data_IF_323669440333
#
_entry.id   IF_323669440333
#
_cell.length_a   1.000
_cell.length_b   1.000
_cell.length_c   1.000
_cell.angle_alpha   90.00
_cell.angle_beta   90.00
_cell.angle_gamma   90.00
#
_symmetry.space_group_name_H-M   'P 1'
#
loop_
_entity.id
_entity.type
_entity.pdbx_description
1 polymer ?
#
# COMPACT_ATOMS: atom_id res chain seq x y z
N UNK A 1 23.14 20.18 18.80
CA UNK A 1 24.50 20.30 19.81
C UNK A 1 24.08 21.30 20.98
N UNK A 2 24.58 20.78 22.02
CA UNK A 2 24.11 21.38 23.77
C UNK A 2 24.60 22.14 24.22
N UNK A 3 23.95 23.35 24.03
CA UNK A 3 24.84 24.48 24.66
C UNK A 3 24.03 24.94 25.79
N UNK A 4 24.72 26.02 26.45
CA UNK A 4 24.89 25.76 28.35
C UNK A 4 25.10 27.29 28.42
N UNK A 5 23.73 28.08 29.00
CA UNK A 5 23.95 29.28 29.41
C UNK A 5 24.81 29.41 30.79
N UNK A 6 25.78 30.43 30.54
CA UNK A 6 26.80 30.38 31.69
C UNK A 6 26.15 31.08 32.71
N UNK A 7 26.29 31.31 34.06
CA UNK A 7 26.66 32.44 34.81
C UNK A 7 27.68 33.27 35.33
N UNK A 8 27.72 34.44 35.76
CA UNK A 8 29.03 35.16 35.66
C UNK A 8 30.11 34.31 36.96
N UNK A 9 29.70 33.38 37.69
CA UNK A 9 30.58 32.90 38.75
C UNK A 9 31.63 31.96 37.80
N UNK A 10 30.87 31.08 37.04
CA UNK A 10 31.16 30.08 36.06
C UNK A 10 32.21 30.67 34.69
N UNK A 11 31.47 32.05 34.22
CA UNK A 11 32.76 33.04 33.12
C UNK A 11 34.35 33.32 34.40
N UNK A 12 33.84 33.64 35.43
CA UNK A 12 34.81 33.80 36.04
C UNK A 12 36.00 32.68 36.18
N UNK A 13 35.17 31.50 36.71
CA UNK A 13 36.24 30.33 36.75
C UNK A 13 37.12 30.20 35.45
N UNK A 14 36.26 30.21 34.03
CA UNK A 14 36.38 29.93 33.23
C UNK A 14 37.88 30.44 32.70
N UNK A 15 37.95 32.15 33.01
CA UNK A 15 38.49 33.18 32.88
C UNK A 15 40.34 32.45 33.65
N UNK A 16 39.95 32.59 34.83
CA UNK A 16 41.03 32.35 35.81
C UNK A 16 41.78 30.49 35.49
N UNK A 17 40.97 29.75 34.19
CA UNK A 17 41.51 28.69 33.41
C UNK A 17 42.01 28.88 32.65
N UNK A 18 42.08 30.20 31.79
CA UNK A 18 43.00 30.61 30.73
C UNK A 18 42.04 30.56 29.43
N UNK A 19 40.96 30.05 29.31
CA UNK A 19 39.18 30.38 28.45
C UNK A 19 38.58 31.24 28.08
N UNK A 20 39.03 32.43 27.40
CA UNK A 20 38.51 33.26 27.02
C UNK A 20 37.40 33.26 26.31
N UNK A 21 36.05 33.17 27.21
CA UNK A 21 34.34 32.80 26.36
C UNK A 21 34.21 34.47 26.44
N UNK A 22 33.66 34.86 25.23
CA UNK A 22 33.25 36.50 24.75
C UNK A 22 31.25 36.27 25.10
N UNK A 23 31.02 35.35 25.40
CA UNK A 23 29.50 34.74 25.49
C UNK A 23 28.75 34.40 26.60
N UNK A 24 27.45 34.46 26.80
CA UNK A 24 26.51 33.97 27.72
C UNK A 24 26.31 32.57 27.19
N UNK A 25 26.68 32.06 25.98
CA UNK A 25 26.40 30.62 25.42
C UNK A 25 27.46 30.18 25.25
N UNK A 26 27.85 28.68 25.65
CA UNK A 26 28.74 27.95 25.59
C UNK A 26 28.20 26.47 25.13
N UNK A 27 28.98 25.94 24.25
CA UNK A 27 29.13 24.46 23.78
C UNK A 27 29.59 23.69 24.78
N UNK A 28 28.84 22.54 25.74
CA UNK A 28 29.01 22.06 26.73
C UNK A 28 30.50 21.11 26.56
N UNK A 29 30.17 20.33 25.36
CA UNK A 29 32.01 19.57 24.62
C UNK A 29 33.19 20.79 24.97
N UNK A 30 33.24 22.09 25.00
CA UNK A 30 34.64 22.43 25.09
C UNK A 30 34.73 22.70 26.59
N UNK A 31 33.74 23.09 27.52
CA UNK A 31 33.83 22.76 28.93
C UNK A 31 34.04 22.29 29.75
N UNK A 32 33.84 20.68 29.28
CA UNK A 32 33.36 19.29 29.66
C UNK A 32 34.72 18.84 30.72
N UNK A 33 35.73 19.06 29.73
CA UNK A 33 37.01 18.29 30.01
C UNK A 33 37.57 19.35 31.67
N UNK A 34 37.53 20.15 31.46
CA UNK A 34 37.43 21.44 32.58
C UNK A 34 37.30 21.58 33.60
N UNK A 35 35.52 21.29 33.36
CA UNK A 35 34.56 20.88 34.23
C UNK A 35 35.13 19.26 35.57
N UNK A 36 35.51 18.49 34.42
CA UNK A 36 35.43 16.62 34.59
C UNK A 36 36.51 16.81 35.84
N UNK A 37 37.67 17.86 35.65
CA UNK A 37 39.26 17.65 36.07
C UNK A 37 38.74 18.48 37.80
N UNK A 38 37.86 18.89 38.18
CA UNK A 38 37.84 19.74 39.32
C UNK A 38 36.13 19.44 40.28
N UNK A 39 36.54 18.32 40.69
CA UNK A 39 35.07 17.35 41.22
C UNK A 39 34.52 18.65 42.56
N UNK A 40 35.24 19.40 43.29
CA UNK A 40 34.54 19.45 44.25
C UNK A 40 33.78 20.46 44.22
N UNK A 41 33.44 21.32 43.33
CA UNK A 41 32.95 22.66 43.29
C UNK A 41 32.24 22.71 42.28
N UNK A 42 31.91 22.03 41.02
CA UNK A 42 30.99 22.06 40.48
C UNK A 42 29.77 22.03 40.50
N UNK A 43 29.32 21.28 41.64
CA UNK A 43 28.02 21.61 41.81
C UNK A 43 27.12 23.38 42.11
N UNK A 44 27.82 24.03 42.94
CA UNK A 44 28.06 25.50 42.87
C UNK A 44 28.40 26.12 41.95
N UNK A 45 29.00 25.72 40.92
CA UNK A 45 29.56 26.74 39.82
C UNK A 45 28.31 26.58 38.42
N UNK A 46 28.04 25.47 38.99
CA UNK A 46 26.71 25.03 37.21
C UNK A 46 25.25 25.69 38.47
N UNK A 47 25.25 26.19 39.66
CA UNK A 47 24.11 26.28 40.41
C UNK A 47 23.57 27.92 39.25
N UNK A 48 22.49 27.44 38.67
CA UNK A 48 22.22 28.78 37.51
C UNK A 48 21.90 28.50 36.25
N UNK A 49 22.86 27.29 35.91
CA UNK A 49 23.07 26.88 34.39
C UNK A 49 21.82 26.89 33.80
N UNK A 50 21.60 27.14 32.74
CA UNK A 50 20.47 26.58 32.08
C UNK A 50 20.71 26.22 30.86
N UNK A 51 20.30 24.89 30.63
CA UNK A 51 20.84 24.27 29.07
C UNK A 51 19.96 24.31 28.25
N UNK A 52 20.34 24.97 26.81
CA UNK A 52 19.65 25.49 25.68
C UNK A 52 20.10 23.95 24.35
N UNK A 53 19.04 23.26 24.15
CA UNK A 53 18.72 22.49 23.31
C UNK A 53 18.62 23.52 22.16
N UNK A 54 19.66 23.21 21.03
CA UNK A 54 18.99 23.57 19.50
C UNK A 54 18.12 23.21 19.13
N UNK A 55 17.21 23.79 18.64
CA UNK A 55 15.29 23.56 17.93
C UNK A 55 16.07 22.80 17.07
N UNK A 56 16.24 21.06 17.02
CA UNK A 56 16.39 20.10 15.58
C UNK A 56 15.88 21.04 14.45
N UNK A 57 16.44 21.28 13.43
CA UNK A 57 16.55 21.95 12.27
C UNK A 57 14.73 21.25 11.77
N UNK A 58 13.50 21.98 11.64
CA UNK A 58 12.08 21.06 11.13
C UNK A 58 12.96 20.01 9.80
N UNK A 59 12.11 18.58 9.86
CA UNK A 59 12.46 17.70 9.42
C UNK A 59 12.13 18.33 7.96
N UNK A 60 12.85 18.45 6.60
CA UNK A 60 12.55 18.54 5.85
C UNK A 60 11.62 17.81 5.10
N UNK A 61 10.40 18.66 5.01
CA UNK A 61 9.19 18.17 4.28
C UNK A 61 9.45 17.21 3.36
N UNK A 62 9.53 15.89 3.10
CA UNK A 62 9.68 15.11 2.56
C UNK A 62 9.26 15.07 1.16
N UNK A 63 9.64 14.55 -0.08
CA UNK A 63 8.90 14.79 -1.34
C UNK A 63 7.71 13.63 -1.49
N UNK A 64 8.00 12.62 -0.24
CA UNK A 64 6.85 11.39 0.33
C UNK A 64 5.14 12.49 0.30
N UNK A 65 5.72 13.37 1.54
CA UNK A 65 4.61 13.72 1.83
C UNK A 65 3.76 14.77 1.20
N UNK A 66 4.62 16.00 0.04
CA UNK A 66 4.27 16.43 -1.37
C UNK A 66 3.30 15.15 -2.19
N UNK A 67 3.94 14.21 -2.32
CA UNK A 67 3.34 13.13 -3.37
C UNK A 67 1.79 12.64 -2.57
N UNK A 68 2.24 12.20 -1.40
CA UNK A 68 0.70 11.53 -0.96
C UNK A 68 -0.21 13.17 -0.52
N UNK A 69 -0.07 14.10 -0.66
CA UNK A 69 -0.94 15.76 -0.38
C UNK A 69 -1.68 15.55 -2.25
N UNK A 70 -0.76 15.42 -3.18
CA UNK A 70 -1.09 15.09 -4.02
C UNK A 70 -2.61 14.34 -4.63
N UNK A 71 -1.53 13.10 -4.33
CA UNK A 71 -2.91 11.47 -4.38
C UNK A 71 -4.39 12.13 -3.65
N UNK A 72 -4.06 13.13 -2.56
CA UNK A 72 -5.06 13.14 -2.27
C UNK A 72 -5.99 14.08 -2.57
N UNK A 73 -5.23 15.34 -3.14
CA UNK A 73 -6.25 16.56 -3.73
C UNK A 73 -7.16 15.53 -5.56
N UNK A 74 -5.79 14.51 -5.83
CA UNK A 74 -6.54 13.59 -7.30
C UNK A 74 -8.06 13.16 -6.79
N UNK A 75 -8.07 12.57 -5.60
CA UNK A 75 -9.09 11.35 -5.18
C UNK A 75 -10.48 12.90 -5.13
N UNK A 76 -10.20 13.60 -4.09
CA UNK A 76 -10.85 14.60 -3.85
C UNK A 76 -11.40 15.09 -5.55
N UNK A 77 -10.72 15.69 -6.26
CA UNK A 77 -11.13 15.87 -7.73
C UNK A 77 -11.96 14.83 -8.62
N UNK A 78 -11.59 13.82 -8.42
CA UNK A 78 -12.24 12.93 -9.30
C UNK A 78 -13.36 12.43 -8.79
N UNK A 79 -13.71 12.57 -7.09
CA UNK A 79 -15.38 12.49 -6.51
C UNK A 79 -15.68 13.72 -6.81
N UNK A 80 -15.39 15.38 -6.93
CA UNK A 80 -16.18 16.06 -7.25
C UNK A 80 -17.02 16.14 -9.13
N UNK A 81 -15.94 15.66 -9.96
CA UNK A 81 -15.64 15.61 -11.47
C UNK A 81 -16.83 14.09 -11.63
N UNK A 82 -16.72 13.02 -10.54
CA UNK A 82 -17.37 11.47 -11.37
C UNK A 82 -18.73 11.84 -11.28
N UNK A 83 -19.70 13.15 -10.51
CA UNK A 83 -20.96 12.76 -10.84
C UNK A 83 -20.98 13.83 -12.26
N UNK A 84 -20.13 13.89 -12.93
CA UNK A 84 -20.11 14.87 -14.08
C UNK A 84 -19.83 13.77 -15.31
N UNK A 85 -18.58 13.22 -15.07
CA UNK A 85 -18.36 12.25 -16.17
C UNK A 85 -17.80 10.49 -15.34
N UNK A 86 -19.15 9.99 -15.92
CA UNK A 86 -19.00 8.57 -15.75
C UNK A 86 -18.00 8.21 -16.79
N UNK A 87 -16.53 8.38 -16.69
CA UNK A 87 -15.67 7.50 -17.73
C UNK A 87 -15.79 6.12 -17.02
N UNK A 88 -15.99 5.18 -17.67
CA UNK A 88 -15.75 4.42 -18.18
C UNK A 88 -14.90 3.44 -17.24
N UNK A 89 -14.87 2.79 -16.14
CA UNK A 89 -13.87 2.61 -15.09
C UNK A 89 -13.03 1.13 -15.93
N UNK A 90 -12.47 1.00 -16.66
CA UNK A 90 -11.73 0.15 -17.71
C UNK A 90 -11.13 -0.23 -16.46
N UNK A 91 -11.62 -1.42 -16.03
CA UNK A 91 -11.47 -2.95 -14.95
C UNK A 91 -12.04 -2.38 -13.85
N UNK A 92 -13.05 -2.70 -13.84
CA UNK A 92 -14.09 -2.87 -12.48
C UNK A 92 -13.69 -4.08 -11.93
N UNK A 93 -13.31 -4.28 -10.79
CA UNK A 93 -13.53 -5.93 -9.85
C UNK A 93 -14.90 -7.04 -10.38
N UNK A 94 -15.86 -5.85 -11.03
CA UNK A 94 -17.24 -6.78 -11.50
C UNK A 94 -16.63 -7.13 -12.63
N UNK A 95 -15.81 -6.37 -13.75
CA UNK A 95 -15.58 -7.29 -15.19
C UNK A 95 -14.59 -8.57 -14.84
N UNK A 96 -13.50 -8.14 -13.41
CA UNK A 96 -12.68 -9.53 -13.22
C UNK A 96 -13.65 -10.51 -12.75
N UNK A 97 -14.24 -10.63 -11.87
CA UNK A 97 -15.39 -11.39 -11.24
C UNK A 97 -16.50 -11.92 -12.34
N UNK A 98 -16.71 -11.55 -13.57
CA UNK A 98 -17.61 -11.81 -14.66
C UNK A 98 -16.55 -12.68 -15.22
N UNK A 99 -15.57 -12.38 -15.86
CA UNK A 99 -14.68 -13.14 -16.50
C UNK A 99 -14.58 -14.52 -15.88
N UNK A 100 -13.98 -14.36 -14.83
CA UNK A 100 -13.61 -15.42 -13.73
C UNK A 100 -14.57 -16.56 -13.36
N UNK A 101 -16.16 -16.12 -13.48
CA UNK A 101 -17.35 -16.92 -13.62
C UNK A 101 -17.73 -17.08 -14.59
N UNK A 102 -16.94 -16.61 -16.00
CA UNK A 102 -17.34 -17.61 -17.13
C UNK A 102 -16.39 -18.25 -17.28
N UNK A 103 -14.91 -18.04 -16.93
CA UNK A 103 -13.84 -19.17 -17.09
C UNK A 103 -14.59 -20.61 -16.21
N UNK A 104 -15.32 -20.40 -14.70
CA UNK A 104 -15.13 -21.67 -14.10
C UNK A 104 -16.34 -22.46 -14.83
N UNK A 105 -17.74 -21.79 -15.65
CA UNK A 105 -18.56 -22.81 -16.43
C UNK A 105 -18.08 -23.65 -17.25
N UNK A 106 -17.23 -22.84 -18.36
CA UNK A 106 -16.26 -23.83 -19.31
C UNK A 106 -15.90 -24.59 -18.52
N UNK A 107 -15.14 -24.53 -17.77
CA UNK A 107 -14.22 -25.90 -16.66
C UNK A 107 -15.40 -26.66 -16.62
N UNK A 108 -15.97 -26.07 -15.69
CA UNK A 108 -17.09 -27.28 -15.34
C UNK A 108 -17.93 -28.23 -16.57
N UNK A 109 -18.19 -27.34 -17.32
CA UNK A 109 -19.00 -27.80 -18.81
C UNK A 109 -17.67 -28.85 -19.55
N UNK A 110 -16.60 -28.78 -19.55
CA UNK A 110 -15.53 -29.61 -20.25
C UNK A 110 -15.56 -30.70 -19.24
N UNK A 111 -15.39 -30.72 -18.40
CA UNK A 111 -15.61 -31.88 -17.39
C UNK A 111 -16.55 -32.63 -17.27
N UNK A 112 -18.31 -32.49 -16.62
CA UNK A 112 -18.93 -32.87 -16.68
C UNK A 112 -19.18 -33.13 -18.38
N UNK A 113 -19.33 -33.01 -19.25
CA UNK A 113 -19.23 -33.41 -20.74
C UNK A 113 -18.57 -34.21 -21.08
N UNK A 114 -16.92 -34.25 -20.99
CA UNK A 114 -16.30 -35.70 -20.84
C UNK A 114 -16.69 -36.22 -20.03
N UNK A 115 -17.03 -36.37 -19.06
CA UNK A 115 -17.28 -37.49 -18.06
C UNK A 115 -18.80 -37.92 -18.58
N UNK A 116 -19.86 -37.12 -18.56
CA UNK A 116 -20.81 -38.12 -19.23
C UNK A 116 -21.02 -38.45 -20.51
N UNK A 117 -20.35 -38.44 -21.62
CA UNK A 117 -19.98 -38.95 -22.61
C UNK A 117 -19.12 -39.83 -22.58
N UNK A 118 -18.58 -39.80 -22.04
CA UNK A 118 -17.68 -41.12 -21.44
C UNK A 118 -18.61 -42.06 -20.36
N UNK A 119 -19.13 -41.85 -20.20
CA UNK A 119 -20.53 -42.73 -19.34
C UNK A 119 -21.35 -43.23 -20.39
N UNK A 120 -21.47 -42.41 -21.02
CA UNK A 120 -22.72 -42.79 -22.56
C UNK A 120 -21.99 -43.36 -23.34
N UNK A 121 -21.02 -43.67 -23.65
CA UNK A 121 -20.22 -44.50 -24.63
C UNK A 121 -20.10 -45.34 -24.12
N UNK A 122 -20.23 -45.95 -22.99
CA UNK A 122 -19.71 -47.03 -21.91
C UNK A 122 -20.95 -47.98 -21.87
N UNK A 123 -22.05 -47.30 -21.19
CA UNK A 123 -22.97 -47.65 -20.73
C UNK A 123 -24.27 -47.96 -21.93
N UNK A 124 -24.54 -46.98 -22.08
CA UNK A 124 -25.71 -47.27 -23.58
C UNK A 124 -25.30 -47.70 -25.01
N UNK A 125 -23.91 -47.41 -25.39
CA UNK A 125 -23.56 -48.00 -26.27
C UNK A 125 -22.78 -48.99 -26.55
N UNK A 126 -22.12 -49.35 -25.52
CA UNK A 126 -20.91 -50.84 -25.11
C UNK A 126 -19.64 -50.87 -25.69
N UNK A 127 -19.41 -49.60 -25.85
CA UNK A 127 -18.17 -48.72 -26.91
C UNK A 127 -16.95 -49.58 -25.86
N UNK A 128 -15.97 -49.61 -26.92
CA UNK A 128 -14.63 -50.04 -25.89
C UNK A 128 -13.89 -48.58 -25.52
N UNK A 129 -13.14 -48.64 -24.58
CA UNK A 129 -12.63 -47.82 -24.01
C UNK A 129 -12.51 -45.88 -24.99
N UNK A 130 -11.45 -46.46 -26.36
CA UNK A 130 -11.26 -46.01 -27.33
C UNK A 130 -12.90 -44.83 -28.12
N UNK A 131 -13.56 -45.83 -28.01
CA UNK A 131 -14.52 -45.30 -29.10
C UNK A 131 -15.75 -44.47 -27.54
N UNK A 132 -15.36 -44.76 -26.39
CA UNK A 132 -16.25 -44.16 -25.17
C UNK A 132 -15.33 -42.62 -24.86
N UNK A 133 -14.25 -42.66 -25.51
CA UNK A 133 -13.56 -41.56 -25.58
C UNK A 133 -13.82 -40.65 -26.64
N UNK A 134 -13.81 -41.17 -28.03
CA UNK A 134 -14.31 -40.08 -28.77
C UNK A 134 -15.68 -39.43 -28.51
N UNK A 135 -16.66 -40.84 -28.12
CA UNK A 135 -18.12 -39.91 -27.79
C UNK A 135 -18.21 -39.05 -26.78
N UNK A 136 -17.49 -39.09 -25.88
CA UNK A 136 -17.16 -38.16 -24.57
C UNK A 136 -16.59 -36.41 -25.25
N UNK A 137 -15.37 -36.29 -26.39
CA UNK A 137 -15.21 -35.70 -27.12
C UNK A 137 -15.69 -34.65 -27.79
N UNK A 138 -17.18 -35.68 -28.46
CA UNK A 138 -18.45 -34.99 -29.68
C UNK A 138 -19.30 -34.42 -28.31
N UNK A 139 -19.93 -35.36 -27.00
CA UNK A 139 -20.40 -34.53 -26.27
C UNK A 139 -20.22 -33.49 -25.84
N UNK A 140 -18.66 -33.46 -25.63
CA UNK A 140 -18.10 -32.38 -24.77
C UNK A 140 -17.88 -31.25 -25.44
N UNK A 141 -17.80 -31.55 -27.39
CA UNK A 141 -18.31 -30.15 -28.33
C UNK A 141 -19.46 -29.43 -28.43
N UNK A 142 -20.25 -30.41 -28.18
CA UNK A 142 -22.02 -29.72 -27.95
C UNK A 142 -22.24 -29.52 -27.05
N UNK A 143 -21.62 -29.49 -25.88
CA UNK A 143 -22.11 -28.87 -24.65
C UNK A 143 -21.22 -27.93 -24.60
N UNK A 144 -20.13 -27.39 -25.66
CA UNK A 144 -19.63 -26.14 -25.38
C UNK A 144 -20.40 -25.34 -25.87
N UNK A 145 -20.78 -25.52 -27.56
CA UNK A 145 -21.75 -24.85 -27.92
C UNK A 145 -22.99 -24.55 -27.55
N UNK A 146 -23.26 -25.17 -26.68
CA UNK A 146 -24.66 -24.86 -26.06
C UNK A 146 -24.77 -24.20 -24.92
N UNK A 147 -23.09 -23.62 -24.12
CA UNK A 147 -23.17 -22.90 -23.37
C UNK A 147 -22.50 -21.75 -24.13
N UNK A 148 -22.28 -21.98 -25.47
CA UNK A 148 -21.66 -20.37 -25.79
C UNK A 148 -22.72 -19.82 -26.27
N UNK A 149 -23.87 -20.74 -26.70
CA UNK A 149 -25.34 -19.65 -26.84
C UNK A 149 -25.76 -19.29 -25.83
N UNK A 150 -26.03 -20.66 -24.75
CA UNK A 150 -26.57 -19.84 -23.69
C UNK A 150 -26.09 -18.51 -22.88
N UNK A 151 -25.07 -18.52 -23.20
CA UNK A 151 -23.74 -17.33 -22.74
C UNK A 151 -23.95 -15.97 -23.73
N UNK A 152 -24.52 -16.02 -24.73
CA UNK A 152 -25.36 -14.75 -25.72
C UNK A 152 -26.32 -14.59 -25.46
N UNK A 153 -27.16 -15.69 -25.32
CA UNK A 153 -28.52 -14.98 -25.17
C UNK A 153 -28.58 -14.31 -23.32
N UNK A 154 -27.64 -14.90 -22.57
CA UNK A 154 -27.91 -14.25 -21.06
C UNK A 154 -27.32 -12.57 -20.93
N UNK A 155 -26.00 -12.54 -22.08
CA UNK A 155 -25.55 -10.78 -22.12
C UNK A 155 -26.70 -10.59 -22.94
N UNK A 156 -27.57 -10.61 -23.88
CA UNK A 156 -28.67 -10.05 -24.48
C UNK A 156 -29.52 -9.28 -23.16
N UNK A 157 -30.09 -10.76 -22.28
CA UNK A 157 -31.02 -10.52 -21.27
C UNK A 157 -30.51 -9.43 -20.44
N UNK A 158 -29.42 -9.43 -19.89
CA UNK A 158 -28.91 -8.74 -18.94
C UNK A 158 -28.62 -6.86 -19.44
N UNK A 159 -28.54 -6.89 -20.78
CA UNK A 159 -28.36 -5.80 -21.39
C UNK A 159 -29.73 -4.72 -21.70
N UNK A 160 -30.78 -5.66 -21.68
CA UNK A 160 -32.47 -5.31 -21.67
C UNK A 160 -32.47 -4.73 -20.23
N UNK A 161 -32.48 -5.73 -19.50
CA UNK A 161 -32.75 -5.12 -18.19
C UNK A 161 -31.89 -3.71 -17.43
N UNK A 162 -30.92 -3.64 -17.91
CA UNK A 162 -29.79 -1.94 -17.70
C UNK A 162 -30.63 -0.84 -18.39
N UNK A 163 -31.51 -1.13 -19.46
CA UNK A 163 -32.38 -0.24 -20.52
C UNK A 163 -33.55 0.45 -19.67
N UNK A 164 -33.82 -0.34 -19.00
CA UNK A 164 -35.58 -0.53 -18.31
C UNK A 164 -35.15 0.13 -16.72
N UNK A 165 -34.09 0.36 -16.13
CA UNK A 165 -34.10 0.86 -14.89
C UNK A 165 -33.23 2.19 -15.31
#
# INVERSE_FOLDING_TARGET
MVQLRITQALKDFLTANKKHISGDIVNYSEIREILIGNNEKIAELLKGCSFVFEKDPEPKRSDFIKKLEEKRKEREYQQMVGNVYKKPLTGTAKEYKESLSFGMSFISVLFLGMLSGYYLGKYYLEYDFQGSMIVGLIVTVISLYAEILLYVLKSKKDDKKVKTE
#
